data_IF_538948192866
#
_entry.id   IF_538948192866
#
_cell.length_a   1.000
_cell.length_b   1.000
_cell.length_c   1.000
_cell.angle_alpha   90.00
_cell.angle_beta   90.00
_cell.angle_gamma   90.00
#
_symmetry.space_group_name_H-M   'P 1'
#
loop_
_entity.id
_entity.type
_entity.pdbx_description
1 polymer ?
#
# COMPACT_ATOMS: atom_id res chain seq x y z
N UNK A 1 -32.44 -14.44 -15.65
CA UNK A 1 -31.69 -15.34 -14.94
C UNK A 1 -30.34 -15.03 -15.03
N UNK A 2 -29.98 -15.53 -16.21
CA UNK A 2 -27.77 -15.01 -16.37
C UNK A 2 -27.34 -14.10 -15.57
N UNK A 3 -28.55 -12.87 -15.80
CA UNK A 3 -27.72 -11.39 -14.89
C UNK A 3 -27.52 -11.44 -13.76
N UNK A 4 -28.67 -12.00 -12.99
CA UNK A 4 -28.70 -12.13 -11.49
C UNK A 4 -27.32 -13.11 -11.26
N UNK A 5 -27.20 -14.24 -11.39
CA UNK A 5 -26.24 -15.27 -11.22
C UNK A 5 -24.42 -14.53 -11.12
N UNK A 6 -24.34 -14.13 -12.52
CA UNK A 6 -23.28 -12.82 -12.66
C UNK A 6 -23.00 -11.69 -11.90
N UNK A 7 -23.79 -11.25 -11.41
CA UNK A 7 -23.75 -10.29 -10.17
C UNK A 7 -23.77 -10.80 -8.93
N UNK A 8 -24.34 -12.19 -8.53
CA UNK A 8 -24.22 -12.85 -7.10
C UNK A 8 -22.41 -13.02 -7.27
N UNK A 9 -21.78 -13.59 -8.39
CA UNK A 9 -20.13 -13.93 -8.51
C UNK A 9 -19.49 -12.93 -8.43
N UNK A 10 -19.58 -11.54 -8.53
CA UNK A 10 -19.32 -10.48 -9.08
C UNK A 10 -18.96 -9.86 -6.99
N UNK A 11 -19.95 -9.79 -6.94
CA UNK A 11 -20.75 -9.63 -5.32
C UNK A 11 -19.60 -10.09 -4.65
N UNK A 12 -19.68 -11.33 -4.51
CA UNK A 12 -18.93 -12.67 -3.99
C UNK A 12 -17.33 -12.15 -4.15
N UNK A 13 -16.60 -12.52 -5.77
CA UNK A 13 -15.38 -12.09 -6.00
C UNK A 13 -14.86 -10.84 -5.15
N UNK A 14 -15.85 -9.44 -5.56
CA UNK A 14 -15.71 -8.37 -4.53
C UNK A 14 -15.15 -8.44 -2.91
N UNK A 15 -16.14 -9.05 -2.59
CA UNK A 15 -16.18 -9.67 -0.78
C UNK A 15 -14.94 -10.22 -0.75
N UNK A 16 -14.65 -11.20 -1.21
CA UNK A 16 -13.09 -11.72 -1.20
C UNK A 16 -12.04 -10.63 -1.21
N UNK A 17 -11.78 -10.27 -2.38
CA UNK A 17 -11.09 -9.14 -2.79
C UNK A 17 -10.53 -7.83 -1.53
N UNK A 18 -12.19 -7.59 -0.79
CA UNK A 18 -12.09 -6.55 0.02
C UNK A 18 -11.45 -7.00 1.15
N UNK A 19 -11.81 -8.48 1.90
CA UNK A 19 -11.10 -8.79 2.62
C UNK A 19 -9.77 -9.70 2.67
N UNK A 20 -9.09 -9.87 1.74
CA UNK A 20 -7.80 -10.38 0.95
C UNK A 20 -7.08 -9.10 1.15
N UNK A 21 -7.57 -7.72 0.65
CA UNK A 21 -6.78 -6.53 0.82
C UNK A 21 -7.16 -6.39 2.06
N UNK A 22 -7.80 -6.42 2.84
CA UNK A 22 -8.07 -5.77 4.12
C UNK A 22 -6.54 -6.36 5.20
N UNK A 23 -6.15 -7.96 4.76
CA UNK A 23 -5.81 -8.79 5.84
C UNK A 23 -4.17 -8.13 4.78
N UNK A 24 -3.63 -7.91 3.81
CA UNK A 24 -2.80 -7.31 3.21
C UNK A 24 -2.24 -6.07 3.83
N UNK A 25 -3.35 -4.92 3.62
CA UNK A 25 -3.28 -3.34 4.60
C UNK A 25 -2.80 -3.33 6.08
N UNK A 26 -3.44 -4.67 6.61
CA UNK A 26 -3.16 -4.87 7.95
C UNK A 26 -1.81 -5.28 8.44
N UNK A 27 -1.60 -6.35 7.24
CA UNK A 27 0.10 -6.65 7.54
C UNK A 27 1.22 -5.48 7.16
N UNK A 28 1.08 -5.07 5.67
CA UNK A 28 2.21 -4.40 5.11
C UNK A 28 1.53 -2.75 5.99
N UNK A 29 0.75 -2.59 6.64
CA UNK A 29 0.89 -1.56 8.25
C UNK A 29 1.82 -1.89 8.95
N UNK A 30 1.53 -3.34 9.81
CA UNK A 30 2.46 -3.81 10.69
C UNK A 30 3.53 -3.86 10.87
N UNK A 31 4.61 -3.78 9.44
CA UNK A 31 5.36 -4.20 8.75
C UNK A 31 5.92 -2.56 8.53
N UNK A 32 5.34 -1.54 8.18
CA UNK A 32 5.87 -0.70 8.37
C UNK A 32 6.21 0.10 9.42
N UNK A 33 4.82 0.03 10.75
CA UNK A 33 5.11 0.68 11.87
C UNK A 33 6.81 0.11 12.52
N UNK A 34 6.44 -1.27 12.38
CA UNK A 34 7.99 -1.97 12.60
C UNK A 34 8.87 -1.85 12.21
N UNK A 35 8.99 -1.32 10.91
CA UNK A 35 10.30 -0.84 10.36
C UNK A 35 10.96 0.61 10.63
N UNK A 36 10.05 1.54 10.95
CA UNK A 36 10.05 2.88 11.84
C UNK A 36 10.80 2.74 13.26
N UNK A 37 9.54 1.75 13.54
CA UNK A 37 10.65 1.89 14.97
C UNK A 37 11.59 1.34 15.29
N UNK A 38 12.16 0.49 14.25
CA UNK A 38 13.00 -0.13 14.26
C UNK A 38 14.48 1.04 13.77
N UNK A 39 13.82 1.84 12.71
CA UNK A 39 15.16 2.87 12.12
C UNK A 39 15.47 4.46 13.19
N UNK A 40 13.55 4.46 13.39
CA UNK A 40 13.73 5.44 14.39
C UNK A 40 13.90 5.43 15.42
N UNK A 41 13.92 4.24 16.00
CA UNK A 41 13.62 4.44 17.71
C UNK A 41 12.71 4.67 18.05
N UNK A 42 11.08 4.97 17.45
CA UNK A 42 9.92 5.73 17.95
C UNK A 42 9.15 4.71 18.73
N UNK A 43 8.98 5.06 19.90
CA UNK A 43 7.78 4.17 21.05
C UNK A 43 6.24 4.23 20.12
N UNK A 44 5.54 3.77 21.16
CA UNK A 44 4.02 3.62 20.80
C UNK A 44 3.35 5.19 20.46
N UNK A 45 3.80 6.03 21.16
CA UNK A 45 2.73 7.46 21.17
C UNK A 45 3.18 7.66 19.65
N UNK A 46 4.47 7.89 19.21
CA UNK A 46 4.78 8.15 17.87
C UNK A 46 4.27 7.08 16.52
N UNK A 47 4.28 6.00 16.95
CA UNK A 47 3.77 5.22 16.04
C UNK A 47 2.39 4.90 15.70
N UNK A 48 1.27 5.35 17.18
CA UNK A 48 0.62 5.50 16.71
C UNK A 48 -0.37 6.81 16.04
N UNK A 49 0.68 7.91 15.95
CA UNK A 49 0.17 9.32 15.46
C UNK A 49 0.68 8.58 14.09
N UNK A 50 1.83 7.99 13.55
CA UNK A 50 1.36 6.99 12.16
C UNK A 50 0.72 6.62 11.64
N UNK A 51 0.19 5.88 12.12
CA UNK A 51 -0.86 4.97 12.54
C UNK A 51 -2.19 5.54 11.44
N UNK A 52 -2.45 6.68 13.11
CA UNK A 52 -3.58 7.77 12.70
C UNK A 52 -3.71 8.39 11.08
N UNK A 53 -2.22 9.02 10.77
CA UNK A 53 -1.89 8.99 9.45
C UNK A 53 -2.57 8.86 8.25
N UNK A 54 -1.36 7.08 8.48
CA UNK A 54 -1.71 6.44 7.18
C UNK A 54 -3.44 5.91 7.45
N UNK A 55 -3.98 6.23 8.28
CA UNK A 55 -5.75 5.76 8.03
C UNK A 55 -6.07 7.20 7.62
N UNK A 56 -5.78 8.24 7.42
CA UNK A 56 -6.57 9.41 6.71
C UNK A 56 -6.08 9.76 5.58
N UNK A 57 -4.64 8.83 5.36
CA UNK A 57 -4.35 9.11 3.87
C UNK A 57 -5.46 8.01 2.88
N UNK A 58 -5.45 6.83 3.69
CA UNK A 58 -5.72 5.75 3.13
C UNK A 58 -7.40 6.08 3.20
N UNK A 59 -8.31 6.90 3.79
CA UNK A 59 -9.09 7.12 3.81
C UNK A 59 -9.46 8.11 2.61
N UNK A 60 -8.56 9.05 2.25
CA UNK A 60 -8.61 9.79 1.00
C UNK A 60 -8.46 9.68 -0.35
N UNK A 61 -7.57 7.99 -0.35
CA UNK A 61 -7.51 7.64 -1.74
C UNK A 61 -8.85 6.43 -2.02
N UNK A 62 -9.62 6.26 -0.75
CA UNK A 62 -10.72 5.65 -1.14
C UNK A 62 -12.19 6.93 -1.60
N UNK A 63 -11.91 7.74 -1.22
CA UNK A 63 -12.44 8.62 -1.84
C UNK A 63 -12.25 9.18 -3.04
N UNK A 64 -11.03 9.03 -3.33
CA UNK A 64 -10.83 9.42 -4.98
C UNK A 64 -10.99 8.53 -5.72
N UNK A 65 -10.60 7.22 -5.52
CA UNK A 65 -11.51 5.58 -5.67
C UNK A 65 -12.32 6.06 -6.40
N UNK A 66 -13.98 6.55 -5.64
CA UNK A 66 -15.02 6.31 -5.79
C UNK A 66 -15.55 7.06 -7.34
N UNK A 67 -14.65 8.37 -7.03
CA UNK A 67 -14.66 9.66 -8.12
C UNK A 67 -13.85 9.51 -9.02
N UNK A 68 -12.60 8.91 -9.30
CA UNK A 68 -11.83 8.96 -10.51
C UNK A 68 -11.52 7.61 -10.48
N UNK A 69 -10.92 6.84 -11.77
CA UNK A 69 -10.70 5.77 -12.77
C UNK A 69 -9.11 5.22 -11.46
N UNK A 70 -9.60 4.26 -11.31
CA UNK A 70 -7.91 3.21 -10.14
C UNK A 70 -6.63 3.51 -11.02
N UNK A 71 -6.52 4.51 -12.09
CA UNK A 71 -5.08 4.32 -12.79
C UNK A 71 -4.15 5.31 -12.19
N UNK A 72 -4.92 6.42 -11.54
CA UNK A 72 -4.40 7.59 -10.74
C UNK A 72 -3.69 7.28 -8.94
N UNK A 73 -4.10 6.44 -8.46
CA UNK A 73 -3.38 6.35 -6.88
C UNK A 73 -2.10 5.93 -6.78
N UNK A 74 -1.94 4.93 -7.59
CA UNK A 74 -0.45 4.59 -7.53
C UNK A 74 0.78 5.69 -7.91
N UNK A 75 0.12 6.78 -8.77
CA UNK A 75 0.87 7.55 -9.10
C UNK A 75 0.72 9.06 -8.12
N UNK A 76 -0.28 9.22 -7.53
CA UNK A 76 0.13 10.36 -6.53
C UNK A 76 0.67 10.20 -5.62
N UNK A 77 1.21 9.12 -4.67
CA UNK A 77 2.06 9.04 -3.83
C UNK A 77 3.37 9.31 -4.36
N UNK A 78 4.14 8.38 -5.58
CA UNK A 78 4.77 8.45 -6.10
C UNK A 78 5.25 9.96 -6.81
N UNK A 79 4.33 10.56 -7.40
CA UNK A 79 4.53 11.71 -7.31
C UNK A 79 4.54 13.27 -6.82
N UNK A 80 4.26 12.98 -5.25
CA UNK A 80 4.72 13.45 -4.31
C UNK A 80 5.77 13.44 -3.64
N UNK A 81 6.47 12.16 -3.50
CA UNK A 81 7.55 12.43 -3.43
C UNK A 81 8.65 12.30 -4.18
N UNK A 82 8.37 12.14 -5.17
CA UNK A 82 9.62 13.21 -6.28
C UNK A 82 9.33 14.40 -6.17
N UNK A 83 8.15 15.12 -6.13
CA UNK A 83 8.05 16.49 -6.19
C UNK A 83 8.40 16.97 -5.31
N UNK A 84 7.84 16.34 -3.89
CA UNK A 84 8.67 17.28 -2.49
C UNK A 84 9.39 16.46 -1.94
N UNK A 85 10.33 15.45 -2.16
CA UNK A 85 11.17 14.82 -1.38
C UNK A 85 12.64 14.75 -2.74
N UNK A 86 12.68 14.34 -3.88
CA UNK A 86 13.11 14.25 -5.23
C UNK A 86 13.42 12.57 -4.83
N UNK A 87 12.56 11.81 -4.43
CA UNK A 87 12.66 10.36 -4.46
C UNK A 87 12.04 9.67 -5.22
N UNK A 88 12.44 9.04 -5.94
CA UNK A 88 12.22 8.14 -7.08
C UNK A 88 12.19 6.62 -6.56
N UNK A 89 10.64 6.25 -6.09
CA UNK A 89 10.38 5.09 -5.31
C UNK A 89 10.63 3.79 -6.45
N UNK A 90 10.75 3.81 -7.64
CA UNK A 90 10.83 2.65 -8.81
C UNK A 90 12.32 2.27 -9.10
N UNK A 91 13.33 3.87 -9.05
CA UNK A 91 14.78 3.28 -9.05
C UNK A 91 15.16 2.46 -7.25
N UNK A 92 14.46 2.87 -6.48
CA UNK A 92 14.73 2.57 -5.05
C UNK A 92 14.21 0.86 -4.88
N UNK A 93 13.42 0.22 -5.60
CA UNK A 93 12.75 -0.89 -6.00
C UNK A 93 14.07 -1.70 -6.85
N UNK A 94 13.71 -1.15 -8.06
CA UNK A 94 14.99 -1.52 -8.81
C UNK A 94 16.57 -1.77 -8.62
N UNK A 95 17.08 -1.16 -7.86
CA UNK A 95 18.32 -1.08 -6.52
C UNK A 95 18.22 -2.36 -5.97
N UNK A 96 17.01 -2.44 -5.17
CA UNK A 96 17.25 -3.22 -3.66
C UNK A 96 16.59 -4.87 -4.80
N UNK A 97 16.21 -5.04 -5.83
CA UNK A 97 16.25 -5.78 -6.87
C UNK A 97 16.89 -6.91 -7.25
N UNK A 98 17.87 -6.21 -7.83
CA UNK A 98 19.46 -6.31 -7.85
C UNK A 98 20.10 -6.66 -6.89
N UNK A 99 20.16 -5.84 -5.96
CA UNK A 99 20.87 -6.32 -4.51
C UNK A 99 20.53 -8.08 -4.19
N UNK A 100 19.02 -7.89 -4.13
CA UNK A 100 18.49 -9.46 -3.37
C UNK A 100 18.57 -10.46 -4.77
N UNK A 101 19.21 -10.36 -6.20
CA UNK A 101 19.19 -11.40 -6.67
C UNK A 101 20.91 -11.86 -6.71
N UNK A 102 21.68 -10.50 -6.50
CA UNK A 102 22.96 -10.62 -6.35
C UNK A 102 22.89 -11.84 -4.49
N UNK A 103 22.57 -11.89 -3.87
CA UNK A 103 22.66 -12.32 -2.62
C UNK A 103 21.93 -13.98 -2.95
N UNK A 104 20.93 -14.34 -3.59
CA UNK A 104 20.78 -14.98 -4.04
C UNK A 104 21.69 -16.27 -4.63
N UNK A 105 22.43 -15.20 -5.95
CA UNK A 105 22.99 -15.90 -6.59
C UNK A 105 24.66 -16.21 -6.00
N UNK A 106 25.02 -15.31 -5.02
CA UNK A 106 25.75 -15.68 -4.32
C UNK A 106 26.06 -17.14 -3.04
N UNK A 107 24.60 -17.58 -3.06
CA UNK A 107 24.16 -18.80 -2.15
C UNK A 107 24.30 -19.76 -3.13
#
# INVERSE_FOLDING_TARGET
MKVNLNRKLRKLQSEKLVEFNKGYIISVTAMTLWSVHKVFGCGKRKLRQLFEEMVRENAQLERRYQFDAAEDEEWLYKRLLKRDLDIDIDEWWAEDKEAWRREEASE
#
